data_IF_514953809532
#
_entry.id   IF_514953809532
#
_cell.length_a   1.000
_cell.length_b   1.000
_cell.length_c   1.000
_cell.angle_alpha   90.00
_cell.angle_beta   90.00
_cell.angle_gamma   90.00
#
_symmetry.space_group_name_H-M   'P 1'
#
loop_
_entity.id
_entity.type
_entity.pdbx_description
1 polymer ?
#
# COMPACT_ATOMS: atom_id res chain seq x y z
N UNK A 1 -56.29 -23.77 13.10
CA UNK A 1 -55.51 -23.74 11.58
C UNK A 1 -54.08 -23.01 11.92
N UNK A 2 -53.23 -23.96 12.00
CA UNK A 2 -51.64 -22.98 11.68
C UNK A 2 -51.58 -22.98 10.15
N UNK A 3 -51.85 -21.49 10.05
CA UNK A 3 -51.73 -20.75 8.78
C UNK A 3 -50.23 -21.09 8.25
N UNK A 4 -49.99 -20.34 6.89
CA UNK A 4 -48.47 -20.34 6.62
C UNK A 4 -48.38 -19.20 6.45
N UNK A 5 -47.16 -18.36 7.22
CA UNK A 5 -46.28 -16.86 7.31
C UNK A 5 -45.53 -17.49 6.16
N UNK A 6 -45.02 -16.08 5.17
CA UNK A 6 -44.32 -15.98 4.58
C UNK A 6 -43.61 -14.55 4.53
N UNK A 7 -42.91 -14.95 5.00
CA UNK A 7 -41.87 -13.67 5.26
C UNK A 7 -41.44 -12.70 4.28
N UNK A 8 -41.86 -11.17 3.91
CA UNK A 8 -41.81 -10.49 2.54
C UNK A 8 -41.01 -9.16 2.80
N UNK A 9 -40.38 -9.48 4.58
CA UNK A 9 -38.93 -8.07 4.50
C UNK A 9 -38.32 -8.08 3.39
N UNK A 10 -38.71 -6.34 3.39
CA UNK A 10 -37.94 -5.92 2.10
C UNK A 10 -38.09 -6.07 0.84
N UNK A 11 -39.49 -6.80 0.80
CA UNK A 11 -39.98 -6.99 -0.72
C UNK A 11 -41.54 -6.56 -0.94
N UNK A 12 -41.59 -6.28 -2.02
CA UNK A 12 -42.92 -5.92 -2.71
C UNK A 12 -43.90 -7.13 -2.90
N UNK A 13 -45.32 -7.56 -2.63
CA UNK A 13 -46.02 -8.53 -3.77
C UNK A 13 -46.69 -7.61 -4.24
N UNK A 14 -46.25 -8.03 -5.56
CA UNK A 14 -47.76 -7.52 -6.27
C UNK A 14 -49.01 -8.45 -6.45
N UNK A 15 -49.02 -9.65 -6.47
CA UNK A 15 -49.80 -10.34 -6.24
C UNK A 15 -49.19 -11.65 -5.88
N UNK A 16 -50.94 -12.19 -5.02
CA UNK A 16 -50.43 -13.98 -5.05
C UNK A 16 -51.61 -14.43 -5.24
N UNK A 17 -51.75 -15.32 -6.13
CA UNK A 17 -52.27 -16.15 -6.73
C UNK A 17 -52.59 -17.73 -5.93
N UNK A 18 -53.73 -18.24 -5.88
CA UNK A 18 -53.57 -19.39 -5.12
C UNK A 18 -54.91 -19.66 -5.86
N UNK A 19 -54.48 -21.19 -6.53
CA UNK A 19 -55.87 -21.97 -6.94
C UNK A 19 -55.77 -23.73 -6.50
N UNK A 20 -56.31 -24.47 -6.75
CA UNK A 20 -56.35 -26.22 -6.37
C UNK A 20 -54.96 -27.04 -6.92
N UNK A 21 -54.23 -26.24 -7.96
CA UNK A 21 -53.30 -27.10 -8.22
C UNK A 21 -51.73 -25.76 -7.92
N UNK A 22 -51.76 -24.62 -7.93
CA UNK A 22 -50.92 -24.26 -8.29
C UNK A 22 -51.08 -22.57 -6.67
N UNK A 23 -49.90 -22.69 -6.27
CA UNK A 23 -49.14 -21.23 -5.68
C UNK A 23 -48.51 -19.98 -6.25
N UNK A 24 -49.02 -18.64 -6.70
CA UNK A 24 -48.14 -18.52 -7.66
C UNK A 24 -47.71 -16.79 -6.65
N UNK A 25 -46.59 -16.61 -6.86
CA UNK A 25 -46.37 -15.50 -6.08
C UNK A 25 -45.50 -14.53 -7.15
N UNK A 26 -46.18 -12.67 -7.54
CA UNK A 26 -45.54 -11.75 -8.36
C UNK A 26 -44.68 -10.93 -7.45
N UNK A 27 -43.74 -11.07 -7.11
CA UNK A 27 -42.81 -10.16 -6.93
C UNK A 27 -42.29 -8.66 -7.45
N UNK A 28 -42.59 -7.66 -7.04
CA UNK A 28 -42.17 -6.77 -7.41
C UNK A 28 -40.48 -6.48 -8.17
N UNK A 29 -40.05 -5.24 -9.15
CA UNK A 29 -38.54 -5.29 -9.26
C UNK A 29 -37.56 -5.23 -7.81
N UNK A 30 -37.10 -6.50 -7.43
CA UNK A 30 -35.75 -5.94 -6.14
C UNK A 30 -35.31 -4.42 -6.55
N UNK A 31 -35.20 -3.77 -5.47
CA UNK A 31 -34.10 -2.71 -5.71
C UNK A 31 -32.69 -3.09 -5.22
N UNK A 32 -32.00 -2.42 -6.21
CA UNK A 32 -30.19 -2.93 -6.51
C UNK A 32 -30.45 -3.08 -4.98
N UNK A 33 -29.44 -4.40 -4.39
CA UNK A 33 -28.53 -3.55 -3.12
C UNK A 33 -27.46 -2.95 -3.23
N UNK A 34 -28.43 -1.85 -2.76
CA UNK A 34 -26.68 -0.50 -2.28
C UNK A 34 -26.36 -0.83 -0.94
N UNK A 35 -25.14 -1.44 -0.97
CA UNK A 35 -24.29 -1.85 0.36
C UNK A 35 -23.60 -0.21 0.48
N UNK A 36 -24.04 -0.09 1.37
CA UNK A 36 -22.58 1.15 2.06
C UNK A 36 -21.29 0.20 2.05
N UNK A 37 -20.68 1.28 1.20
CA UNK A 37 -18.99 0.72 1.47
C UNK A 37 -17.98 2.14 1.85
N UNK A 38 -17.24 1.76 2.66
CA UNK A 38 -16.18 2.37 3.39
C UNK A 38 -14.72 2.54 2.83
N UNK A 39 -14.52 3.84 2.18
CA UNK A 39 -12.99 3.73 1.79
C UNK A 39 -11.81 4.11 2.75
N UNK A 40 -10.95 3.51 3.36
CA UNK A 40 -10.10 3.80 3.88
C UNK A 40 -8.36 3.77 3.48
N UNK A 41 -7.80 4.69 3.18
CA UNK A 41 -6.09 4.10 2.59
C UNK A 41 -5.78 3.20 3.56
N UNK A 42 -4.74 2.30 2.31
CA UNK A 42 -3.82 1.34 2.29
C UNK A 42 -2.85 1.35 3.60
N UNK A 43 -2.48 0.36 4.19
CA UNK A 43 -1.68 0.17 5.22
C UNK A 43 -0.17 1.16 5.01
N UNK A 44 0.02 2.13 6.11
CA UNK A 44 1.24 2.84 6.33
C UNK A 44 1.94 2.75 7.16
N UNK A 45 3.07 3.63 6.50
CA UNK A 45 4.61 3.48 7.62
C UNK A 45 4.53 5.17 7.69
N UNK A 46 5.43 5.30 9.49
CA UNK A 46 5.78 6.63 9.56
C UNK A 46 6.51 6.38 10.53
N UNK A 47 7.18 7.32 10.76
CA UNK A 47 8.55 7.56 12.03
C UNK A 47 8.00 8.34 13.26
N UNK A 48 8.72 7.76 14.01
CA UNK A 48 8.36 8.32 15.30
C UNK A 48 8.40 10.37 15.18
N UNK A 49 7.51 10.91 16.08
CA UNK A 49 7.73 12.01 15.71
C UNK A 49 6.96 12.85 14.63
N UNK A 50 6.80 12.37 13.27
CA UNK A 50 6.09 13.17 12.26
C UNK A 50 4.65 12.54 12.00
N UNK A 51 4.15 13.44 11.77
CA UNK A 51 2.17 13.46 11.59
C UNK A 51 1.76 12.37 10.43
N UNK A 52 1.07 11.92 10.64
CA UNK A 52 0.23 10.73 9.93
C UNK A 52 -1.26 11.68 10.02
N UNK A 53 -1.77 11.97 8.84
CA UNK A 53 -3.17 12.64 8.65
C UNK A 53 -3.94 11.61 7.31
N UNK A 54 -5.10 11.65 7.34
CA UNK A 54 -6.00 10.94 6.20
C UNK A 54 -7.42 10.87 6.69
N UNK A 55 -8.37 10.88 5.48
CA UNK A 55 -9.47 10.75 5.55
C UNK A 55 -10.26 9.32 5.24
N UNK A 56 -10.86 8.89 6.03
CA UNK A 56 -11.90 7.99 5.66
C UNK A 56 -13.70 8.03 4.86
N UNK A 57 -13.49 7.60 3.86
CA UNK A 57 -14.87 8.40 3.45
C UNK A 57 -15.92 7.16 3.12
N UNK A 58 -17.04 7.38 3.27
CA UNK A 58 -18.10 6.34 3.44
C UNK A 58 -18.74 6.74 2.01
N UNK A 59 -19.26 5.39 1.60
CA UNK A 59 -20.00 5.98 -0.30
C UNK A 59 -21.28 5.40 0.06
N UNK A 60 -22.04 5.76 -0.36
CA UNK A 60 -23.87 4.74 -0.36
C UNK A 60 -24.39 5.52 -1.69
N UNK A 61 -25.14 4.81 -2.32
CA UNK A 61 -26.22 5.40 -3.45
C UNK A 61 -27.33 5.56 -2.86
N UNK A 62 -27.54 5.64 -1.77
CA UNK A 62 -28.96 6.30 -1.24
C UNK A 62 -28.91 7.34 -0.52
N UNK A 63 -29.19 8.54 -0.96
CA UNK A 63 -28.77 10.30 -0.92
C UNK A 63 -29.31 10.12 0.42
N UNK A 64 -30.31 10.22 0.73
CA UNK A 64 -31.07 10.07 1.95
C UNK A 64 -30.49 9.71 3.05
N UNK A 65 -29.79 8.63 3.16
CA UNK A 65 -29.37 7.98 4.50
C UNK A 65 -27.95 8.66 5.06
N UNK A 66 -28.44 8.80 6.25
CA UNK A 66 -27.45 9.24 7.48
C UNK A 66 -26.35 8.39 7.92
N UNK A 67 -25.57 8.89 7.76
CA UNK A 67 -24.32 7.82 8.07
C UNK A 67 -23.62 8.04 8.87
N UNK A 68 -22.90 7.48 10.33
CA UNK A 68 -22.29 7.46 11.31
C UNK A 68 -20.69 6.50 11.18
N UNK A 69 -19.99 7.41 11.44
CA UNK A 69 -18.70 6.82 11.25
C UNK A 69 -18.04 6.67 12.59
N UNK A 70 -17.73 5.23 12.95
CA UNK A 70 -16.93 5.17 14.27
C UNK A 70 -15.46 4.63 14.49
N UNK A 71 -14.81 4.66 15.24
CA UNK A 71 -13.55 4.17 15.22
C UNK A 71 -13.39 3.23 16.78
N UNK A 72 -12.47 2.17 16.51
CA UNK A 72 -11.49 1.26 17.67
C UNK A 72 -10.18 0.94 17.65
N UNK A 73 -9.53 0.74 18.74
CA UNK A 73 -7.94 -0.03 18.60
C UNK A 73 -7.67 1.89 17.86
N UNK A 74 -7.82 2.94 18.33
CA UNK A 74 -7.12 4.41 18.36
C UNK A 74 -5.77 4.15 19.16
N UNK A 75 -4.54 4.29 18.86
CA UNK A 75 -3.47 4.55 19.38
C UNK A 75 -3.16 5.73 20.13
N UNK A 76 -2.83 5.34 21.65
CA UNK A 76 -2.51 6.95 22.67
C UNK A 76 -2.03 7.91 21.60
N UNK A 77 -3.07 8.95 21.95
CA UNK A 77 -2.70 10.36 21.25
C UNK A 77 -3.32 10.62 20.23
N UNK A 78 -3.72 9.61 19.62
CA UNK A 78 -4.55 9.85 18.40
C UNK A 78 -5.79 10.26 18.17
N UNK A 79 -6.14 10.74 17.51
CA UNK A 79 -7.71 11.64 17.06
C UNK A 79 -8.32 11.15 15.86
N UNK A 80 -9.34 10.87 15.91
CA UNK A 80 -10.41 10.49 14.62
C UNK A 80 -11.68 11.80 15.23
N UNK A 81 -12.29 11.73 13.89
CA UNK A 81 -13.30 12.90 14.26
C UNK A 81 -14.46 12.20 13.13
N UNK A 82 -15.33 11.68 14.15
CA UNK A 82 -16.03 10.94 13.12
C UNK A 82 -17.02 11.81 12.36
N UNK A 83 -17.20 13.14 12.45
CA UNK A 83 -18.13 13.95 11.61
C UNK A 83 -17.61 14.13 10.21
N UNK A 84 -16.23 14.39 10.17
CA UNK A 84 -15.43 14.62 9.07
C UNK A 84 -14.51 13.61 8.72
N UNK A 85 -14.39 12.42 9.07
CA UNK A 85 -13.93 11.11 8.90
C UNK A 85 -12.02 11.33 9.34
N UNK A 86 -11.69 12.74 9.87
CA UNK A 86 -10.33 12.89 9.85
C UNK A 86 -9.82 12.41 10.74
N UNK A 87 -8.67 11.34 10.64
CA UNK A 87 -7.42 11.01 11.54
C UNK A 87 -6.45 11.50 11.64
N UNK A 88 -5.86 11.95 12.76
CA UNK A 88 -4.60 12.32 13.05
C UNK A 88 -3.87 11.83 14.14
N UNK A 89 -2.64 11.66 13.69
CA UNK A 89 -1.49 11.25 14.88
C UNK A 89 -0.32 11.46 14.74
N UNK A 90 0.35 11.35 16.14
CA UNK A 90 1.68 11.71 15.88
C UNK A 90 2.46 10.73 16.97
N UNK A 91 2.95 9.95 16.32
CA UNK A 91 3.17 8.44 17.52
C UNK A 91 4.79 9.48 18.23
N UNK A 92 4.87 9.16 19.64
CA UNK A 92 5.99 9.28 20.54
C UNK A 92 6.95 8.25 19.87
N UNK A 93 8.36 8.49 21.07
CA UNK A 93 9.22 7.62 20.74
C UNK A 93 9.03 6.50 21.30
N UNK A 94 7.95 6.24 22.44
CA UNK A 94 7.89 4.72 22.84
C UNK A 94 6.74 4.27 22.16
N UNK A 95 6.21 4.40 21.27
CA UNK A 95 5.50 3.92 20.63
C UNK A 95 5.72 3.56 19.00
N UNK A 96 6.47 2.93 19.04
CA UNK A 96 7.29 1.99 17.78
C UNK A 96 6.67 0.51 18.12
N UNK A 97 6.15 0.91 16.59
CA UNK A 97 5.47 -1.04 16.66
C UNK A 97 3.92 -0.98 15.08
N UNK A 98 3.24 -2.42 15.61
CA UNK A 98 2.39 -2.60 14.37
C UNK A 98 1.23 -1.78 14.88
N UNK A 99 0.06 -1.14 14.37
CA UNK A 99 -0.53 -0.16 15.06
C UNK A 99 -1.96 -0.95 13.93
N UNK A 100 -3.16 -1.53 14.46
CA UNK A 100 -4.62 -1.90 13.74
C UNK A 100 -5.31 -0.50 14.16
N UNK A 101 -5.89 -0.14 13.45
CA UNK A 101 -7.23 0.64 13.94
C UNK A 101 -8.35 0.16 13.06
N UNK A 102 -9.16 0.30 13.35
CA UNK A 102 -10.31 -0.70 13.26
C UNK A 102 -11.76 0.95 12.63
N UNK A 103 -12.14 1.23 11.49
CA UNK A 103 -13.00 2.34 11.23
C UNK A 103 -14.46 1.54 10.89
N UNK A 104 -15.18 1.87 10.96
CA UNK A 104 -16.79 1.30 10.76
C UNK A 104 -17.58 2.66 10.01
N UNK A 105 -18.66 2.21 9.57
CA UNK A 105 -19.36 3.35 9.00
C UNK A 105 -20.45 2.34 9.10
N UNK A 106 -22.08 3.01 9.20
CA UNK A 106 -23.01 2.69 9.80
C UNK A 106 -24.13 3.16 9.13
N UNK A 107 -25.16 3.16 8.63
CA UNK A 107 -26.49 4.29 8.09
C UNK A 107 -26.97 3.64 9.03
N UNK A 108 -28.44 4.43 8.84
CA UNK A 108 -29.94 4.26 9.81
C UNK A 108 -30.64 3.89 9.34
N UNK A 109 -30.25 2.79 8.06
CA UNK A 109 -31.30 1.68 7.92
C UNK A 109 -32.02 0.82 8.85
N UNK A 110 -33.10 0.42 8.45
CA UNK A 110 -33.98 -0.81 9.09
C UNK A 110 -34.42 -2.16 7.98
N UNK A 111 -33.30 -3.14 8.36
CA UNK A 111 -32.22 -3.34 9.30
C UNK A 111 -31.05 -2.34 9.25
N UNK A 112 -29.90 -1.78 10.02
CA UNK A 112 -28.95 -0.88 9.45
C UNK A 112 -28.05 -1.59 8.75
N UNK A 113 -26.97 -1.12 7.45
CA UNK A 113 -25.67 -1.50 6.75
C UNK A 113 -24.88 -0.88 7.39
N UNK A 114 -24.03 -1.93 7.43
CA UNK A 114 -22.57 -1.52 8.32
C UNK A 114 -21.27 -2.43 7.36
N UNK A 115 -20.35 -0.82 7.56
CA UNK A 115 -19.07 -1.17 6.51
C UNK A 115 -17.97 -1.12 7.24
N UNK A 116 -17.23 -2.46 7.77
CA UNK A 116 -15.86 -2.15 8.54
C UNK A 116 -14.43 -2.56 8.01
N UNK A 117 -13.93 -1.22 8.18
CA UNK A 117 -12.34 -1.36 7.45
C UNK A 117 -11.10 -0.99 8.64
N UNK A 118 -10.04 -2.44 8.15
CA UNK A 118 -9.27 -2.35 9.37
C UNK A 118 -7.72 -1.44 8.36
N UNK A 119 -6.85 -0.92 9.30
CA UNK A 119 -5.93 -0.21 8.71
C UNK A 119 -4.42 -0.29 9.68
N UNK A 120 -3.30 -0.63 8.77
CA UNK A 120 -2.40 -1.31 9.31
C UNK A 120 -1.61 0.56 9.70
N UNK A 121 -0.79 0.33 10.44
CA UNK A 121 0.29 1.59 10.88
C UNK A 121 1.10 1.38 11.78
N UNK A 122 2.90 0.68 10.69
CA UNK A 122 3.39 0.72 11.37
C UNK A 122 4.66 1.62 11.76
N UNK A 123 4.98 1.70 12.99
CA UNK A 123 5.98 2.92 13.31
C UNK A 123 7.32 2.50 13.15
N UNK A 124 8.37 3.10 12.82
CA UNK A 124 9.40 2.96 12.51
C UNK A 124 10.00 4.14 13.49
N UNK A 125 11.28 3.74 14.45
CA UNK A 125 11.91 4.89 15.10
C UNK A 125 12.69 5.89 13.70
N UNK A 126 12.41 7.18 14.81
CA UNK A 126 13.39 8.11 13.94
C UNK A 126 14.78 7.98 13.99
N UNK A 127 15.37 8.11 13.00
CA UNK A 127 16.90 7.94 13.11
C UNK A 127 17.39 8.71 14.16
N UNK A 128 18.23 7.88 15.34
CA UNK A 128 19.15 8.64 16.38
C UNK A 128 19.66 9.88 16.16
N UNK A 129 18.91 11.14 16.26
CA UNK A 129 19.47 13.08 15.76
C UNK A 129 20.90 12.30 16.36
N UNK A 130 21.79 12.60 15.95
CA UNK A 130 23.00 12.80 16.27
C UNK A 130 23.30 14.46 16.63
N UNK A 131 23.55 14.46 18.28
CA UNK A 131 23.69 15.35 19.06
C UNK A 131 25.00 15.66 18.28
N UNK A 132 24.68 16.87 17.94
CA UNK A 132 25.70 18.02 17.23
C UNK A 132 26.53 18.33 18.80
N UNK A 133 27.45 17.61 19.12
CA UNK A 133 28.30 17.96 19.90
C UNK A 133 29.29 18.99 19.59
N UNK A 134 28.97 20.10 19.99
CA UNK A 134 29.89 21.11 19.90
C UNK A 134 31.03 21.43 20.99
N UNK A 135 32.06 20.02 20.92
CA UNK A 135 33.14 20.32 21.69
C UNK A 135 34.37 21.26 21.17
N UNK A 136 34.59 22.33 21.29
CA UNK A 136 35.69 23.02 21.64
C UNK A 136 36.71 22.37 22.40
N UNK A 137 37.82 21.82 21.53
CA UNK A 137 39.19 21.31 22.43
C UNK A 137 40.67 20.64 21.57
N UNK A 138 41.01 20.99 21.58
CA UNK A 138 42.76 21.02 21.88
C UNK A 138 43.37 20.41 20.32
N UNK A 139 43.98 21.36 20.03
CA UNK A 139 45.49 20.83 18.89
C UNK A 139 45.71 19.66 19.67
N UNK A 140 46.35 18.63 19.46
CA UNK A 140 47.84 17.61 19.28
C UNK A 140 48.27 16.88 18.07
N UNK A 141 49.40 17.43 17.50
CA UNK A 141 50.09 16.42 16.33
C UNK A 141 50.33 15.47 17.06
N UNK A 142 49.65 14.22 16.43
CA UNK A 142 49.46 12.86 16.88
C UNK A 142 48.92 11.75 15.62
N UNK A 143 49.68 11.04 15.42
CA UNK A 143 48.88 10.16 14.42
C UNK A 143 48.19 9.22 15.49
N UNK A 144 47.06 8.80 15.31
CA UNK A 144 46.71 7.61 15.03
C UNK A 144 46.01 6.91 14.38
N UNK A 145 46.90 5.22 14.16
CA UNK A 145 46.46 4.49 12.80
C UNK A 145 45.86 3.76 13.35
N UNK A 146 45.27 3.70 14.44
CA UNK A 146 43.84 2.35 15.04
C UNK A 146 43.28 2.90 15.55
N UNK A 147 41.97 3.44 15.30
CA UNK A 147 41.04 3.49 15.81
C UNK A 147 39.47 3.29 14.95
N UNK A 148 38.93 2.67 14.73
CA UNK A 148 37.67 2.15 14.58
C UNK A 148 36.59 2.54 14.35
N UNK A 149 36.58 3.41 12.92
CA UNK A 149 35.76 3.78 11.61
C UNK A 149 35.38 2.92 11.32
N UNK A 150 34.43 2.32 11.50
CA UNK A 150 33.54 1.53 10.58
C UNK A 150 32.96 2.58 9.62
N UNK A 151 33.31 2.72 8.49
CA UNK A 151 33.06 3.48 7.30
C UNK A 151 31.62 2.85 7.09
N UNK A 152 30.92 3.98 7.47
CA UNK A 152 29.30 3.66 6.96
C UNK A 152 29.20 3.11 5.84
N UNK A 153 28.72 1.89 5.28
CA UNK A 153 28.21 1.42 3.63
C UNK A 153 27.60 2.36 3.18
N UNK A 154 28.22 3.57 2.34
CA UNK A 154 26.97 4.55 1.74
C UNK A 154 26.47 3.67 0.78
N UNK A 155 25.08 4.08 0.36
CA UNK A 155 24.50 3.67 -0.47
C UNK A 155 25.32 3.63 -1.60
N UNK A 156 26.09 3.78 -1.99
CA UNK A 156 27.03 3.71 -3.12
C UNK A 156 27.33 2.56 -3.87
N UNK A 157 27.40 1.93 -2.38
CA UNK A 157 27.32 0.12 -3.03
C UNK A 157 26.63 -0.42 -4.17
N UNK A 158 25.72 -0.19 -4.41
CA UNK A 158 24.80 -0.35 -5.20
C UNK A 158 24.45 0.03 -6.63
N UNK A 159 25.69 1.47 -6.54
CA UNK A 159 25.69 2.16 -7.89
C UNK A 159 26.95 1.75 -8.74
N UNK A 160 28.01 1.38 -7.73
CA UNK A 160 29.15 0.19 -8.57
C UNK A 160 28.82 -0.78 -9.14
N UNK A 161 27.93 -1.69 -8.73
CA UNK A 161 27.59 -2.81 -8.82
C UNK A 161 26.58 -2.77 -10.22
N UNK A 162 25.61 -1.64 -10.94
CA UNK A 162 25.17 -1.68 -11.47
C UNK A 162 25.76 -0.81 -12.77
N UNK A 163 26.41 -0.06 -12.18
CA UNK A 163 27.53 0.55 -13.06
C UNK A 163 28.54 -0.03 -13.90
N UNK A 164 28.76 -1.27 -13.07
CA UNK A 164 30.11 -2.29 -13.15
C UNK A 164 29.58 -3.47 -14.46
N UNK A 165 28.00 -3.64 -14.19
CA UNK A 165 27.29 -4.60 -15.46
C UNK A 165 27.69 -3.80 -16.49
N UNK A 166 26.69 -2.61 -17.00
CA UNK A 166 26.48 -1.79 -17.95
C UNK A 166 27.79 -1.61 -18.98
N UNK A 167 29.24 -1.38 -18.05
CA UNK A 167 30.42 -1.10 -18.50
C UNK A 167 31.03 -2.84 -18.85
N UNK A 168 30.89 -3.56 -18.40
CA UNK A 168 30.74 -5.16 -18.60
C UNK A 168 30.42 -5.20 -20.09
N UNK A 169 29.60 -5.31 -20.33
CA UNK A 169 28.66 -5.52 -21.08
C UNK A 169 29.49 -4.89 -22.95
N UNK A 170 29.30 -3.61 -22.11
CA UNK A 170 29.72 -2.87 -24.10
C UNK A 170 31.23 -3.30 -24.01
N UNK A 171 32.04 -3.32 -23.10
CA UNK A 171 33.10 -3.77 -23.38
C UNK A 171 33.30 -5.02 -24.35
N UNK A 172 32.22 -6.38 -24.07
CA UNK A 172 32.33 -7.97 -24.12
C UNK A 172 31.90 -7.01 -25.89
N UNK A 173 30.55 -6.62 -26.03
CA UNK A 173 29.92 -6.05 -27.40
C UNK A 173 31.13 -5.86 -28.35
N UNK A 174 31.67 -4.61 -27.93
CA UNK A 174 33.50 -3.94 -28.73
C UNK A 174 34.14 -5.63 -29.17
N UNK A 175 34.45 -6.22 -27.91
CA UNK A 175 35.58 -7.36 -27.94
C UNK A 175 34.65 -8.31 -29.29
N UNK A 176 33.03 -8.37 -29.39
CA UNK A 176 32.52 -9.58 -30.35
C UNK A 176 32.86 -8.67 -31.61
N UNK A 177 32.33 -7.59 -31.65
CA UNK A 177 32.79 -6.90 -33.11
C UNK A 177 33.75 -7.20 -33.98
N UNK A 178 35.02 -6.60 -32.78
CA UNK A 178 36.42 -6.23 -33.19
C UNK A 178 36.69 -8.18 -33.70
N UNK A 179 36.33 -9.24 -33.10
CA UNK A 179 36.87 -10.18 -33.68
C UNK A 179 36.41 -10.60 -34.87
N UNK A 180 34.84 -10.37 -35.09
CA UNK A 180 33.62 -10.70 -36.56
C UNK A 180 34.16 -9.68 -37.78
N UNK A 181 35.06 -8.54 -37.24
CA UNK A 181 35.34 -7.96 -38.11
C UNK A 181 36.99 -8.61 -38.66
N UNK A 182 38.01 -9.05 -38.24
CA UNK A 182 38.63 -9.56 -38.44
C UNK A 182 38.64 -10.95 -39.06
N UNK A 183 37.30 -12.06 -39.09
CA UNK A 183 37.09 -13.08 -39.57
C UNK A 183 36.59 -13.00 -40.77
N UNK A 184 36.12 -11.82 -41.17
CA UNK A 184 35.48 -11.00 -42.74
C UNK A 184 36.52 -10.84 -43.47
N UNK A 185 37.68 -10.48 -42.76
CA UNK A 185 38.73 -10.12 -43.63
C UNK A 185 40.01 -11.30 -43.95
N UNK A 186 39.17 -12.15 -42.79
CA UNK A 186 40.45 -13.45 -43.22
C UNK A 186 39.91 -14.26 -44.36
N UNK A 187 38.66 -14.53 -44.16
CA UNK A 187 37.42 -15.17 -45.19
C UNK A 187 37.21 -14.86 -46.32
N UNK A 188 37.71 -13.27 -46.53
CA UNK A 188 38.04 -12.51 -47.83
C UNK A 188 39.33 -13.20 -48.37
N UNK A 189 40.16 -13.31 -47.85
CA UNK A 189 41.40 -13.54 -47.98
C UNK A 189 41.35 -15.07 -48.63
N UNK A 190 40.92 -15.86 -47.66
CA UNK A 190 40.54 -17.54 -48.27
C UNK A 190 39.67 -17.67 -49.46
N UNK A 191 38.89 -16.91 -50.05
CA UNK A 191 37.93 -17.09 -51.34
C UNK A 191 38.68 -16.63 -52.37
N UNK A 192 40.06 -15.60 -52.10
CA UNK A 192 40.79 -15.09 -53.33
C UNK A 192 41.92 -16.59 -53.07
N UNK A 193 42.37 -17.26 -52.62
CA UNK A 193 43.02 -18.34 -52.84
C UNK A 193 42.61 -19.39 -53.83
N UNK A 194 41.40 -19.88 -52.98
CA UNK A 194 40.55 -20.25 -53.39
C UNK A 194 39.82 -20.84 -55.54
N UNK A 195 40.38 -19.19 -55.83
CA UNK A 195 39.93 -18.57 -57.44
C UNK A 195 41.07 -18.77 -58.55
N UNK A 196 42.38 -19.35 -57.86
CA UNK A 196 43.34 -19.82 -58.53
C UNK A 196 43.71 -20.92 -59.47
N UNK A 197 42.72 -21.80 -58.50
CA UNK A 197 43.16 -23.41 -59.37
C UNK A 197 42.22 -23.88 -59.94
#
# INVERSE_FOLDING_TARGET
>A
MQGIEIGTEGYLVNSVNVDWYNLAFNAGTIPPINPLTLTVPGNQTVTTGAWINFTVTPTDLNPNRIITLSTTQLPAGAMFDSSTGVFSWKPSYSQTGYYTITFTATDDSSPPSSSTRNMGIQVNQAAPGGSGGGGSGGSSNGGCLLCGTFPAISTSMWLLMTGGLLGFVASLALLTIKARGNLEHTKRRLNRLTRED
#
